data_IF_875190308887
#
_entry.id   IF_875190308887
#
_cell.length_a   1.000
_cell.length_b   1.000
_cell.length_c   1.000
_cell.angle_alpha   90.00
_cell.angle_beta   90.00
_cell.angle_gamma   90.00
#
_symmetry.space_group_name_H-M   'P 1'
#
loop_
_entity.id
_entity.type
_entity.pdbx_description
1 polymer ?
#
# COMPACT_ATOMS: atom_id res chain seq x y z
N UNK A 1 7.95 -9.26 43.64
CA UNK A 1 8.44 -8.56 42.06
C UNK A 1 6.86 -7.85 41.61
N UNK A 2 6.67 -6.89 42.69
CA UNK A 2 7.66 -5.62 42.96
C UNK A 2 7.12 -4.45 42.02
N UNK A 3 6.47 -3.78 42.18
CA UNK A 3 6.71 -2.14 42.02
C UNK A 3 7.48 -1.31 40.58
N UNK A 4 8.64 -1.68 40.27
CA UNK A 4 9.00 -1.58 38.88
C UNK A 4 8.30 -1.69 37.45
N UNK A 5 7.62 -2.78 37.88
CA UNK A 5 6.32 -2.67 36.22
C UNK A 5 5.72 -1.72 36.33
N UNK A 6 5.31 -0.54 37.23
CA UNK A 6 4.49 0.64 37.07
C UNK A 6 5.50 1.71 37.07
N UNK A 7 6.53 1.55 37.08
CA UNK A 7 7.62 3.25 36.52
C UNK A 7 7.96 2.89 35.27
N UNK A 8 7.27 1.82 34.61
CA UNK A 8 8.09 2.14 32.96
C UNK A 8 6.93 2.95 32.14
N UNK A 9 6.49 4.29 32.46
CA UNK A 9 5.85 4.92 31.33
C UNK A 9 6.20 4.07 29.91
N UNK A 10 4.62 3.77 29.78
CA UNK A 10 4.93 3.01 28.73
C UNK A 10 4.60 3.86 27.18
N UNK A 11 6.06 4.26 26.65
CA UNK A 11 6.01 5.36 25.94
C UNK A 11 5.54 4.78 24.40
N UNK A 12 4.31 5.38 24.73
CA UNK A 12 3.24 4.83 23.37
C UNK A 12 3.84 4.71 22.18
N UNK A 13 4.62 3.55 21.76
CA UNK A 13 4.80 2.67 20.46
C UNK A 13 4.40 4.10 19.50
N UNK A 14 5.30 5.02 18.91
CA UNK A 14 4.68 5.86 17.18
C UNK A 14 4.56 5.16 16.65
N UNK A 15 3.36 5.29 16.30
CA UNK A 15 2.95 4.55 14.79
C UNK A 15 2.91 5.44 13.44
N UNK A 16 3.36 4.63 12.35
CA UNK A 16 3.50 5.76 10.91
C UNK A 16 2.20 5.56 10.55
N UNK A 17 2.00 5.72 9.33
CA UNK A 17 0.58 6.02 8.40
C UNK A 17 0.88 6.72 7.38
N UNK A 18 0.72 5.90 6.25
CA UNK A 18 1.59 6.35 4.91
C UNK A 18 -0.11 6.19 4.38
N UNK A 19 -0.22 7.42 3.57
CA UNK A 19 -1.31 7.57 2.63
C UNK A 19 -0.48 7.79 0.94
N UNK A 20 -0.76 7.14 0.30
CA UNK A 20 -0.81 7.09 -1.05
C UNK A 20 -2.11 7.35 -1.97
N UNK A 21 -2.20 8.41 -2.56
CA UNK A 21 -3.59 9.34 -3.55
C UNK A 21 -2.79 8.73 -5.04
N UNK A 22 -3.07 7.55 -5.58
CA UNK A 22 -3.32 7.72 -6.95
C UNK A 22 -3.30 8.64 -8.01
N UNK A 23 -2.65 8.99 -8.88
CA UNK A 23 -2.93 10.23 -10.10
C UNK A 23 -3.24 11.20 -9.23
N UNK A 24 -2.34 11.71 -8.31
CA UNK A 24 -2.31 13.11 -7.51
C UNK A 24 -1.02 13.35 -7.87
N UNK A 25 -0.86 14.66 -9.15
CA UNK A 25 0.27 15.38 -9.45
C UNK A 25 0.70 16.33 -8.29
N UNK A 26 2.21 16.52 -7.68
CA UNK A 26 2.24 18.36 -6.82
C UNK A 26 1.95 18.91 -7.51
N UNK A 27 1.65 19.57 -8.73
CA UNK A 27 0.95 20.82 -8.74
C UNK A 27 -0.41 20.96 -8.51
N UNK A 28 -1.20 20.02 -8.86
CA UNK A 28 -2.66 19.45 -8.61
C UNK A 28 -2.99 19.77 -7.47
N UNK A 29 -2.16 19.19 -6.38
CA UNK A 29 -2.40 19.08 -4.51
C UNK A 29 -1.89 20.66 -3.99
N UNK A 30 -0.94 21.17 -4.60
CA UNK A 30 -0.35 22.46 -4.57
C UNK A 30 -1.63 23.25 -4.87
N UNK A 31 -2.10 23.33 -6.41
CA UNK A 31 -3.17 24.39 -6.55
C UNK A 31 -4.47 24.08 -5.62
N UNK A 32 -5.12 23.36 -5.14
CA UNK A 32 -6.30 22.91 -4.55
C UNK A 32 -5.63 22.96 -3.12
N UNK A 33 -4.31 23.30 -2.55
CA UNK A 33 -4.32 24.23 -1.22
C UNK A 33 -4.34 25.61 -1.51
N UNK A 34 -3.96 26.31 -2.57
CA UNK A 34 -4.11 27.42 -2.37
C UNK A 34 -5.92 28.42 -3.01
N UNK A 35 -6.10 27.11 -3.79
CA UNK A 35 -7.66 27.50 -3.77
C UNK A 35 -8.32 27.20 -2.25
N UNK A 36 -8.03 27.08 -1.53
CA UNK A 36 -8.81 26.74 -0.52
C UNK A 36 -9.37 25.40 0.02
N UNK A 37 -9.72 24.55 -0.93
CA UNK A 37 -10.05 23.18 -1.30
C UNK A 37 -9.41 22.06 -0.31
N UNK A 38 -8.56 22.02 -0.10
CA UNK A 38 -7.83 21.09 0.94
C UNK A 38 -6.97 21.77 2.20
N UNK A 39 -8.27 22.17 3.10
CA UNK A 39 -7.43 22.76 4.32
C UNK A 39 -6.98 21.67 5.39
N UNK A 40 -7.44 20.13 4.98
CA UNK A 40 -6.54 18.90 5.52
C UNK A 40 -5.34 19.06 5.03
N UNK A 41 -4.53 18.69 3.65
CA UNK A 41 -3.27 18.81 3.21
C UNK A 41 -2.60 20.30 3.67
N UNK A 42 -3.11 21.48 3.88
CA UNK A 42 -2.55 22.46 4.21
C UNK A 42 -2.11 22.59 5.62
N UNK A 43 -3.06 21.88 6.32
CA UNK A 43 -2.49 22.06 7.76
C UNK A 43 -1.35 21.00 7.89
N UNK A 44 -1.09 20.07 7.25
CA UNK A 44 -0.09 18.83 7.05
C UNK A 44 0.86 19.42 6.83
N UNK A 45 1.21 20.07 5.58
CA UNK A 45 2.01 21.01 4.82
C UNK A 45 2.73 21.87 6.10
N UNK A 46 1.81 22.92 7.03
CA UNK A 46 2.73 23.66 7.55
C UNK A 46 3.01 23.08 8.73
N UNK A 47 2.72 22.26 8.76
CA UNK A 47 3.45 21.43 9.97
C UNK A 47 4.75 20.14 9.28
N UNK A 48 4.97 20.16 7.99
CA UNK A 48 5.92 19.20 7.68
C UNK A 48 6.43 19.84 6.44
N UNK A 49 6.19 19.01 4.91
CA UNK A 49 6.72 19.80 4.04
C UNK A 49 5.80 18.90 2.74
N UNK A 50 5.87 19.93 1.66
CA UNK A 50 5.05 19.32 0.34
C UNK A 50 6.57 19.50 -0.59
N UNK A 51 6.82 18.31 -1.24
CA UNK A 51 8.34 17.83 -2.07
C UNK A 51 7.58 17.57 -2.94
N UNK A 52 8.18 17.94 -4.27
CA UNK A 52 7.73 17.10 -5.41
C UNK A 52 8.97 15.81 -5.54
N UNK A 53 8.44 14.93 -6.52
CA UNK A 53 9.18 13.42 -6.28
C UNK A 53 8.92 13.24 -7.74
N UNK A 54 9.66 12.35 -8.35
CA UNK A 54 9.82 11.38 -9.75
C UNK A 54 8.97 10.36 -8.97
N UNK A 55 8.29 10.19 -10.10
CA UNK A 55 7.74 8.76 -9.99
C UNK A 55 9.03 7.36 -10.86
N UNK A 56 8.14 6.54 -10.60
CA UNK A 56 9.35 5.11 -11.28
C UNK A 56 9.10 5.22 -12.77
N UNK A 57 10.23 4.72 -13.46
CA UNK A 57 9.97 4.18 -15.28
C UNK A 57 9.66 2.49 -15.08
N UNK A 58 8.80 2.27 -15.95
CA UNK A 58 7.59 3.17 -16.72
C UNK A 58 6.42 3.65 -15.57
N UNK A 59 6.14 4.97 -16.32
CA UNK A 59 5.11 5.77 -16.02
C UNK A 59 4.00 4.81 -14.97
N UNK A 60 3.07 3.73 -14.71
CA UNK A 60 2.24 2.78 -14.16
C UNK A 60 2.14 2.54 -13.06
N UNK A 61 0.83 2.64 -12.20
CA UNK A 61 0.47 2.64 -11.25
C UNK A 61 0.87 1.84 -11.05
N UNK A 62 0.75 0.51 -11.31
CA UNK A 62 1.47 -0.80 -10.76
C UNK A 62 2.98 -1.07 -10.39
N UNK A 63 3.76 0.02 -10.95
CA UNK A 63 5.46 -0.50 -11.29
C UNK A 63 5.88 0.49 -10.09
N UNK A 64 4.54 1.97 -9.57
CA UNK A 64 4.95 2.58 -8.78
C UNK A 64 4.59 2.25 -7.49
N UNK A 65 3.66 1.73 -7.20
CA UNK A 65 3.13 0.96 -5.86
C UNK A 65 3.84 -0.22 -5.68
N UNK A 66 4.17 -0.81 -6.55
CA UNK A 66 5.32 -1.98 -6.54
C UNK A 66 6.58 -1.77 -6.11
N UNK A 67 7.39 -0.58 -7.06
CA UNK A 67 8.87 0.33 -6.85
C UNK A 67 8.72 1.02 -5.26
N UNK A 68 7.43 1.88 -4.98
CA UNK A 68 7.17 2.37 -3.54
C UNK A 68 7.15 1.39 -2.55
N UNK A 69 6.50 0.37 -2.52
CA UNK A 69 6.44 -0.89 -1.26
C UNK A 69 7.78 -1.81 -1.10
N UNK A 70 8.44 -1.89 -2.12
CA UNK A 70 9.62 -2.68 -2.28
C UNK A 70 10.93 -2.03 -2.32
N UNK A 71 10.74 -0.66 -2.08
CA UNK A 71 12.44 -0.13 -2.26
C UNK A 71 12.96 -0.33 -3.22
N UNK A 72 12.83 -0.68 -4.64
CA UNK A 72 13.41 -1.34 -5.43
C UNK A 72 13.00 -0.81 -6.91
N UNK A 73 13.99 -0.63 -8.32
CA UNK A 73 13.63 -0.54 -9.15
C UNK A 73 12.62 -1.78 -10.22
N UNK A 74 11.84 -1.71 -10.97
CA UNK A 74 11.15 -2.38 -12.06
C UNK A 74 12.08 -3.53 -12.32
N UNK A 75 13.26 -3.56 -12.51
CA UNK A 75 14.53 -5.01 -13.03
C UNK A 75 14.27 -5.45 -11.40
N UNK A 76 14.42 -5.03 -10.76
CA UNK A 76 14.34 -6.04 -9.36
C UNK A 76 12.96 -6.52 -8.88
N UNK A 77 12.22 -5.74 -8.39
CA UNK A 77 10.41 -6.15 -8.36
C UNK A 77 10.21 -7.30 -9.42
N UNK A 78 9.94 -7.22 -10.65
CA UNK A 78 9.79 -8.07 -11.79
C UNK A 78 8.60 -7.63 -12.18
N UNK A 79 7.77 -6.11 -11.69
CA UNK A 79 6.44 -5.39 -12.23
C UNK A 79 6.50 -4.61 -13.26
N UNK A 80 6.21 -4.69 -14.56
CA UNK A 80 6.58 -3.81 -15.62
C UNK A 80 5.00 -2.49 -16.10
N UNK A 81 3.74 -3.56 -15.13
CA UNK A 81 2.03 -2.58 -15.62
C UNK A 81 1.22 -3.67 -15.39
N UNK A 82 0.29 -3.54 -15.60
CA UNK A 82 -0.82 -3.98 -15.08
C UNK A 82 -1.28 -5.29 -16.27
N UNK A 83 -0.78 -5.48 -17.53
CA UNK A 83 -0.86 -6.35 -18.42
C UNK A 83 0.85 -6.24 -18.59
N UNK A 84 1.57 -7.51 -18.63
CA UNK A 84 2.43 -7.77 -19.03
C UNK A 84 2.66 -9.25 -19.96
N UNK A 85 3.62 -9.55 -20.74
CA UNK A 85 3.85 -10.64 -21.78
C UNK A 85 5.13 -11.83 -20.82
N UNK A 86 4.50 -13.41 -21.07
CA UNK A 86 5.80 -14.08 -21.01
C UNK A 86 6.61 -14.07 -21.80
N UNK A 87 7.99 -14.15 -21.80
CA UNK A 87 8.71 -13.70 -22.83
C UNK A 87 9.23 -14.96 -23.61
N UNK A 88 8.90 -16.26 -22.89
CA UNK A 88 8.92 -17.41 -23.65
C UNK A 88 7.87 -17.37 -25.07
N UNK A 89 6.67 -17.26 -24.34
CA UNK A 89 5.83 -17.19 -25.08
C UNK A 89 4.91 -16.34 -25.49
N UNK A 90 5.17 -15.66 -25.29
CA UNK A 90 4.87 -13.95 -25.43
C UNK A 90 2.92 -13.61 -25.17
N UNK A 91 2.20 -14.98 -24.22
CA UNK A 91 1.00 -14.57 -23.95
C UNK A 91 0.83 -13.67 -22.82
N UNK A 92 -0.22 -12.70 -22.98
CA UNK A 92 -0.43 -11.86 -21.98
C UNK A 92 -0.85 -12.10 -21.01
N UNK A 93 -0.47 -11.75 -19.41
CA UNK A 93 -0.89 -11.82 -18.41
C UNK A 93 -1.18 -10.53 -17.96
N UNK A 94 -2.19 -10.46 -16.41
CA UNK A 94 -2.08 -9.45 -15.26
C UNK A 94 -1.34 -10.00 -14.33
N UNK A 95 -0.14 -8.97 -13.74
CA UNK A 95 1.01 -8.89 -12.98
C UNK A 95 -0.24 -9.31 -11.92
N UNK A 96 0.68 -10.13 -10.89
CA UNK A 96 0.18 -10.20 -9.27
C UNK A 96 1.35 -10.15 -8.05
N UNK A 97 0.48 -10.70 -7.58
CA UNK A 97 2.01 -10.57 -6.50
C UNK A 97 2.53 -11.89 -6.64
N UNK A 98 1.98 -12.80 -6.77
CA UNK A 98 2.59 -13.80 -7.68
C UNK A 98 4.13 -13.69 -8.52
N UNK A 99 3.97 -12.80 -8.62
CA UNK A 99 5.32 -12.48 -9.67
C UNK A 99 5.98 -11.39 -9.02
N UNK A 100 5.59 -10.49 -8.25
CA UNK A 100 6.25 -9.91 -7.62
C UNK A 100 7.72 -10.64 -6.96
N UNK A 101 9.12 -10.27 -7.21
CA UNK A 101 10.53 -10.83 -6.94
C UNK A 101 11.33 -10.02 -6.26
N UNK A 102 10.88 -8.70 -4.96
CA UNK A 102 11.39 -8.04 -4.35
C UNK A 102 10.27 -8.19 -3.13
N UNK A 103 10.90 -8.40 -1.83
CA UNK A 103 10.16 -8.16 -0.75
C UNK A 103 10.19 -6.79 -0.55
N UNK A 104 8.36 -6.95 0.33
CA UNK A 104 7.61 -5.52 0.33
C UNK A 104 8.11 -5.12 1.49
N UNK A 105 7.96 -3.83 2.06
CA UNK A 105 8.20 -3.16 3.06
C UNK A 105 7.68 -4.04 4.85
N UNK A 106 6.10 -4.11 4.20
CA UNK A 106 5.43 -4.76 5.46
C UNK A 106 6.04 -6.75 5.61
N UNK A 107 6.56 -7.35 4.52
CA UNK A 107 6.99 -8.34 5.36
C UNK A 107 8.55 -8.01 5.77
N UNK A 108 9.33 -7.22 5.33
CA UNK A 108 10.50 -6.37 6.06
C UNK A 108 10.38 -6.23 8.00
N UNK A 109 8.89 -5.25 8.02
CA UNK A 109 8.48 -5.11 9.01
C UNK A 109 7.97 -5.65 9.97
N UNK A 110 6.95 -6.91 9.45
CA UNK A 110 6.72 -8.03 9.94
C UNK A 110 7.82 -9.07 10.29
N UNK A 111 9.23 -9.34 9.69
CA UNK A 111 10.33 -10.28 10.05
C UNK A 111 10.68 -9.49 11.11
N UNK A 112 10.97 -8.15 11.32
CA UNK A 112 11.15 -7.21 12.67
C UNK A 112 10.43 -7.61 13.59
N UNK A 113 8.94 -8.07 13.84
CA UNK A 113 8.50 -8.01 14.66
C UNK A 113 7.36 -6.66 14.77
N UNK A 114 7.04 -6.10 13.85
CA UNK A 114 6.38 -4.72 13.68
C UNK A 114 4.83 -5.40 13.29
N UNK A 115 3.67 -4.67 13.74
CA UNK A 115 2.64 -5.28 13.12
C UNK A 115 1.99 -4.19 12.49
N UNK A 116 1.59 -4.10 11.08
CA UNK A 116 1.22 -4.02 9.86
C UNK A 116 0.29 -4.23 9.64
N UNK A 117 -0.95 -2.90 9.19
CA UNK A 117 -1.92 -2.89 8.23
C UNK A 117 -1.99 -2.44 7.08
N UNK A 118 -2.10 -2.90 5.90
CA UNK A 118 -2.37 -2.77 4.37
C UNK A 118 -3.33 -2.98 3.79
N UNK A 119 -4.28 -1.69 3.40
CA UNK A 119 -5.31 -1.75 2.72
C UNK A 119 -5.22 -1.09 0.95
N UNK A 120 -5.69 -1.73 0.23
CA UNK A 120 -6.18 -1.41 -0.94
C UNK A 120 -4.83 -0.94 -1.84
N UNK A 121 -3.80 -1.64 -1.30
CA UNK A 121 -2.33 -1.26 -2.77
C UNK A 121 -2.18 -1.94 -3.57
N UNK A 122 -2.37 -1.38 -5.02
CA UNK A 122 -1.58 -2.08 -6.07
C UNK A 122 -1.16 -3.38 -6.13
N UNK A 123 -1.53 -4.30 -6.94
CA UNK A 123 -0.46 -5.72 -6.83
C UNK A 123 -0.46 -6.53 -5.78
N UNK A 124 -1.31 -6.37 -4.64
CA UNK A 124 -1.11 -7.30 -3.75
C UNK A 124 -2.00 -8.73 -3.46
N UNK A 125 -2.86 -8.49 -4.30
CA UNK A 125 -3.76 -9.53 -5.00
C UNK A 125 -2.62 -11.13 -5.45
N UNK A 126 -2.42 -12.20 -5.19
CA UNK A 126 -3.20 -12.80 -3.64
C UNK A 126 -2.56 -12.03 -2.42
N UNK A 127 -3.16 -11.70 -1.61
CA UNK A 127 -2.76 -11.33 -0.52
C UNK A 127 -1.48 -12.29 0.53
N UNK A 128 -0.08 -11.92 0.09
CA UNK A 128 0.67 -12.40 1.00
C UNK A 128 0.70 -12.32 2.77
N UNK A 129 0.68 -13.23 3.28
CA UNK A 129 1.18 -12.91 5.31
C UNK A 129 2.06 -12.00 5.57
N UNK A 130 1.02 -11.59 5.76
CA UNK A 130 2.01 -10.28 6.98
C UNK A 130 1.13 -10.47 8.32
N UNK A 131 2.62 -9.49 9.53
CA UNK A 131 2.50 -9.81 11.24
C UNK A 131 1.42 -9.05 11.25
N UNK A 132 0.11 -8.99 10.77
CA UNK A 132 -0.94 -8.25 10.59
C UNK A 132 -2.03 -8.45 10.13
N UNK A 133 -2.57 -7.70 9.28
CA UNK A 133 -3.80 -7.33 8.39
C UNK A 133 -3.10 -6.79 6.78
N UNK A 134 -3.89 -7.88 5.79
CA UNK A 134 -3.55 -6.88 4.33
C UNK A 134 -4.74 -7.27 3.69
N UNK A 135 -5.53 -6.05 3.38
CA UNK A 135 -6.63 -6.23 2.44
C UNK A 135 -6.01 -5.99 1.15
N UNK A 136 -6.48 -6.54 -0.05
CA UNK A 136 -6.06 -6.74 -1.53
C UNK A 136 -6.42 -5.45 -1.89
N UNK A 137 -6.02 -5.30 -3.18
CA UNK A 137 -6.29 -4.15 -4.36
C UNK A 137 -7.70 -4.66 -5.00
N UNK A 138 -8.23 -3.53 -6.28
CA UNK A 138 -9.04 -3.79 -6.80
C UNK A 138 -8.81 -5.46 -8.18
N UNK A 139 -7.47 -5.49 -8.12
CA UNK A 139 -6.93 -6.79 -8.71
C UNK A 139 -7.80 -8.29 -8.39
N UNK A 140 -8.19 -8.22 -6.82
CA UNK A 140 -8.79 -8.95 -6.31
C UNK A 140 -10.22 -9.58 -7.20
N UNK A 141 -10.28 -10.87 -7.53
CA UNK A 141 -11.28 -11.34 -8.04
C UNK A 141 -12.79 -11.31 -6.89
N UNK A 142 -12.51 -11.12 -5.67
CA UNK A 142 -13.68 -10.77 -5.20
C UNK A 142 -12.98 -10.87 -3.15
N UNK A 143 -14.17 -9.95 -2.32
CA UNK A 143 -13.33 -9.48 -0.92
C UNK A 143 -12.73 -11.09 -0.32
N UNK A 144 -13.39 -12.02 -0.41
CA UNK A 144 -12.88 -13.11 0.21
C UNK A 144 -11.54 -13.86 -0.12
N UNK A 145 -11.39 -13.54 -1.38
CA UNK A 145 -9.75 -13.52 -2.21
C UNK A 145 -8.78 -12.52 -1.90
N UNK A 146 -9.58 -11.70 -1.79
CA UNK A 146 -8.93 -9.96 -0.57
C UNK A 146 -8.07 -9.91 0.58
N UNK A 147 -8.55 -10.83 1.41
CA UNK A 147 -8.33 -10.54 2.91
C UNK A 147 -6.85 -11.91 3.45
N UNK A 148 -6.24 -11.05 3.63
CA UNK A 148 -5.21 -12.19 4.94
C UNK A 148 -5.19 -11.55 6.16
N UNK A 149 -5.22 -11.85 7.50
CA UNK A 149 -5.87 -13.52 7.76
C UNK A 149 -7.39 -13.36 7.61
N UNK A 150 -7.88 -14.62 6.74
CA UNK A 150 -9.06 -14.72 6.18
C UNK A 150 -10.38 -14.71 7.69
N UNK A 151 -10.17 -14.23 8.88
CA UNK A 151 -10.49 -13.90 9.92
C UNK A 151 -10.90 -12.85 9.84
N UNK A 152 -10.35 -11.90 9.24
CA UNK A 152 -11.13 -10.54 9.20
C UNK A 152 -12.07 -10.15 8.16
N UNK A 153 -12.25 -11.22 7.29
CA UNK A 153 -13.77 -10.89 6.13
C UNK A 153 -14.96 -10.42 6.49
N UNK A 154 -16.02 -10.91 8.17
CA UNK A 154 -16.72 -10.55 8.55
C UNK A 154 -16.80 -9.32 8.86
N UNK A 155 -15.08 -8.59 9.51
CA UNK A 155 -15.13 -7.42 9.95
C UNK A 155 -14.97 -6.38 8.29
N UNK A 156 -14.77 -6.76 7.77
CA UNK A 156 -14.90 -5.95 6.08
C UNK A 156 -16.42 -5.99 5.55
N UNK A 157 -17.12 -7.05 5.82
CA UNK A 157 -18.26 -7.37 5.11
C UNK A 157 -19.22 -6.37 6.30
N UNK A 158 -18.94 -6.45 7.87
CA UNK A 158 -20.03 -5.59 8.52
C UNK A 158 -19.35 -4.15 8.68
N UNK A 159 -18.19 -4.05 7.89
CA UNK A 159 -18.01 -2.51 7.37
C UNK A 159 -18.82 -2.30 5.93
N UNK A 160 -19.68 -2.71 5.04
CA UNK A 160 -20.16 -2.75 3.95
C UNK A 160 -18.49 -2.39 2.72
N UNK A 161 -17.50 -2.92 3.31
CA UNK A 161 -16.09 -2.50 2.54
C UNK A 161 -16.36 -3.05 0.99
N UNK A 162 -15.78 -2.56 0.06
CA UNK A 162 -15.67 -3.20 -1.53
C UNK A 162 -14.14 -2.50 -2.15
N UNK A 163 -13.46 -3.85 -2.81
CA UNK A 163 -12.40 -3.89 -3.22
C UNK A 163 -12.17 -2.69 -4.33
N UNK A 164 -13.45 -2.93 -4.95
CA UNK A 164 -13.10 -1.96 -5.73
C UNK A 164 -14.66 -1.05 -6.13
N UNK A 165 -14.56 0.40 -5.83
CA UNK A 165 -15.76 1.51 -5.79
C UNK A 165 -16.66 1.13 -7.49
N UNK A 166 -15.47 1.15 -8.65
CA UNK A 166 -16.11 1.32 -9.46
C UNK A 166 -15.55 -0.11 -10.43
N UNK A 167 -16.05 -1.08 -10.22
CA UNK A 167 -16.15 -2.57 -11.17
C UNK A 167 -16.27 -2.57 -12.45
N UNK A 168 -15.68 -2.39 -13.27
CA UNK A 168 -16.15 -2.50 -15.08
C UNK A 168 -17.00 -3.00 -15.63
#
# INVERSE_FOLDING_TARGET
MSFLNKLRSRKRDRRVVFIGLDGTPFTFLQRLIAEGRAPNAERLVRQGSLLRMDSTWPWVSSVAWSSMMTGVNPAKHNIFGFIDRDPATYKQFIPTSQNMRARTLWEVLGDAGKRVIVVNVPVTYPPRPVNGILVGCFLSPSLEKAVYPASYLPTLQSLGYVVDADPW
#
